data_IF_537840109746
#
_entry.id   IF_537840109746
#
_cell.length_a   1.000
_cell.length_b   1.000
_cell.length_c   1.000
_cell.angle_alpha   90.00
_cell.angle_beta   90.00
_cell.angle_gamma   90.00
#
_symmetry.space_group_name_H-M   'P 1'
#
loop_
_entity.id
_entity.type
_entity.pdbx_description
1 polymer ?
#
# COMPACT_ATOMS: atom_id res chain seq x y z
N UNK A 1 1.18 -13.24 -15.00
CA UNK A 1 1.16 -11.85 -15.16
C UNK A 1 0.75 -11.74 -16.38
N UNK A 2 0.46 -12.07 -17.56
CA UNK A 2 -0.26 -12.01 -18.98
C UNK A 2 -1.77 -11.77 -18.28
N UNK A 3 -2.61 -12.47 -17.71
CA UNK A 3 -4.00 -11.79 -17.18
C UNK A 3 -4.19 -10.33 -17.15
N UNK A 4 -3.04 -9.70 -16.24
CA UNK A 4 -2.81 -8.98 -15.70
C UNK A 4 -2.52 -7.74 -16.89
N UNK A 5 -1.33 -7.94 -17.64
CA UNK A 5 -1.51 -6.87 -18.60
C UNK A 5 -2.43 -6.55 -19.75
N UNK A 6 -2.90 -8.07 -20.53
CA UNK A 6 -4.83 -8.27 -20.33
C UNK A 6 -5.44 -6.81 -20.35
N UNK A 7 -5.52 -7.15 -19.07
CA UNK A 7 -6.82 -6.16 -18.11
C UNK A 7 -6.56 -4.96 -18.11
N UNK A 8 -5.00 -4.37 -18.10
CA UNK A 8 -4.76 -3.40 -18.03
C UNK A 8 -4.81 -2.62 -19.18
N UNK A 9 -4.35 -3.37 -20.32
CA UNK A 9 -4.67 -2.47 -21.69
C UNK A 9 -6.08 -2.50 -21.78
N UNK A 10 -6.74 -3.46 -21.46
CA UNK A 10 -8.68 -2.81 -21.88
C UNK A 10 -8.99 -1.91 -21.09
N UNK A 11 -8.49 -1.45 -20.26
CA UNK A 11 -8.56 -0.85 -19.04
C UNK A 11 -8.59 0.75 -19.60
N UNK A 12 -7.34 0.78 -20.51
CA UNK A 12 -6.50 1.76 -20.78
C UNK A 12 -7.71 2.49 -22.20
N UNK A 13 -7.45 1.14 -23.06
CA UNK A 13 -8.69 1.52 -24.17
C UNK A 13 -9.89 1.56 -23.97
N UNK A 14 -10.66 1.18 -22.80
CA UNK A 14 -12.20 1.48 -22.82
C UNK A 14 -12.48 2.99 -21.86
N UNK A 15 -11.74 3.50 -20.93
CA UNK A 15 -11.87 4.37 -20.29
C UNK A 15 -10.41 5.43 -20.70
N UNK A 16 -11.23 7.04 -21.48
CA UNK A 16 -10.28 8.12 -21.78
C UNK A 16 -9.78 8.91 -20.24
N UNK A 17 -10.23 8.57 -19.00
CA UNK A 17 -9.48 8.72 -18.17
C UNK A 17 -8.75 7.59 -17.80
N UNK A 18 -9.30 6.76 -17.33
CA UNK A 18 -7.62 5.36 -17.41
C UNK A 18 -6.57 6.13 -18.41
N UNK A 19 -6.83 5.72 -20.03
CA UNK A 19 -5.63 6.75 -20.76
C UNK A 19 -5.01 7.75 -20.56
N UNK A 20 -5.97 8.80 -19.53
CA UNK A 20 -5.13 9.61 -19.67
C UNK A 20 -4.27 9.61 -18.62
N UNK A 21 -4.64 8.81 -17.24
CA UNK A 21 -4.01 8.54 -16.27
C UNK A 21 -2.87 7.68 -16.35
N UNK A 22 -2.86 7.05 -17.24
CA UNK A 22 -1.75 6.29 -17.81
C UNK A 22 -0.41 6.51 -17.97
N UNK A 23 -1.47 7.89 -19.31
CA UNK A 23 -0.12 8.30 -19.91
C UNK A 23 0.60 9.55 -19.43
N UNK A 24 0.27 10.08 -17.69
CA UNK A 24 0.26 10.83 -17.23
C UNK A 24 1.17 9.73 -16.28
N UNK A 25 1.20 9.41 -15.90
CA UNK A 25 1.92 7.83 -14.89
C UNK A 25 3.19 7.79 -15.90
N UNK A 26 3.29 7.34 -16.81
CA UNK A 26 4.17 7.14 -17.89
C UNK A 26 5.21 8.26 -17.46
N UNK A 27 4.88 9.49 -18.06
CA UNK A 27 6.08 10.48 -18.43
C UNK A 27 6.25 11.32 -17.08
N UNK A 28 5.75 10.98 -15.90
CA UNK A 28 5.69 12.07 -14.36
C UNK A 28 6.70 11.20 -13.58
N UNK A 29 6.43 9.74 -13.20
CA UNK A 29 6.79 9.00 -12.35
C UNK A 29 8.51 8.42 -12.50
N UNK A 30 9.41 8.95 -12.94
CA UNK A 30 10.85 8.40 -13.78
C UNK A 30 11.03 7.65 -12.76
N UNK A 31 11.10 8.31 -11.12
CA UNK A 31 11.15 7.81 -9.80
C UNK A 31 10.28 6.80 -9.31
N UNK A 32 9.31 6.28 -9.82
CA UNK A 32 9.06 4.73 -9.48
C UNK A 32 8.65 4.91 -8.03
N UNK A 33 7.34 5.75 -7.89
CA UNK A 33 6.77 6.45 -6.68
C UNK A 33 5.94 4.85 -5.87
N UNK A 34 6.40 4.65 -4.61
CA UNK A 34 5.34 3.63 -3.83
C UNK A 34 4.23 4.28 -3.85
N UNK A 35 3.60 5.59 -3.48
CA UNK A 35 2.79 6.27 -2.37
C UNK A 35 2.70 7.76 -4.04
N UNK A 36 1.23 7.35 -4.17
CA UNK A 36 0.82 8.64 -4.93
C UNK A 36 -0.66 9.08 -4.33
N UNK A 37 -0.57 10.38 -4.37
CA UNK A 37 -2.11 11.16 -3.52
C UNK A 37 -2.89 11.85 -4.67
N UNK A 38 -4.04 11.22 -4.88
CA UNK A 38 -5.21 11.54 -5.59
C UNK A 38 -5.44 12.92 -6.09
N UNK A 39 -5.22 13.81 -4.86
CA UNK A 39 -5.38 15.43 -5.50
C UNK A 39 -4.92 15.36 -6.16
N UNK A 40 -3.03 15.55 -6.17
CA UNK A 40 -2.00 15.85 -6.84
C UNK A 40 -2.16 15.16 -8.44
N UNK A 41 -2.60 14.41 -8.45
CA UNK A 41 -3.07 12.93 -9.92
C UNK A 41 -4.01 13.95 -11.09
N UNK A 42 -5.30 14.15 -9.75
CA UNK A 42 -6.54 15.19 -10.45
C UNK A 42 -6.04 16.74 -10.81
N UNK A 43 -5.08 17.20 -10.49
CA UNK A 43 -4.48 18.27 -10.62
C UNK A 43 -3.72 18.38 -11.89
N UNK A 44 -2.89 17.24 -11.87
CA UNK A 44 -2.36 17.46 -12.91
C UNK A 44 -2.46 16.65 -14.23
N UNK A 45 -3.43 15.91 -14.18
CA UNK A 45 -4.24 15.42 -15.58
C UNK A 45 -5.16 16.15 -15.84
N UNK A 46 -5.71 17.09 -15.15
CA UNK A 46 -7.35 17.39 -15.21
C UNK A 46 -8.28 17.01 -14.93
N UNK A 47 -8.61 15.91 -14.93
CA UNK A 47 -9.36 14.78 -14.03
C UNK A 47 -10.22 14.98 -12.70
N UNK A 48 -11.32 14.99 -12.66
CA UNK A 48 -11.98 15.16 -11.34
C UNK A 48 -11.03 14.16 -10.27
N UNK A 49 -10.89 14.42 -8.85
CA UNK A 49 -10.89 13.86 -7.65
C UNK A 49 -11.62 12.42 -8.06
N UNK A 50 -12.90 12.63 -8.47
CA UNK A 50 -13.53 10.89 -8.26
C UNK A 50 -13.58 10.03 -9.79
N UNK A 51 -13.29 10.46 -10.92
CA UNK A 51 -12.61 10.11 -12.07
C UNK A 51 -11.29 9.42 -11.63
N UNK A 52 -10.42 10.36 -11.08
CA UNK A 52 -9.30 9.94 -10.62
C UNK A 52 -9.72 8.27 -9.21
N UNK A 53 -10.04 8.59 -8.51
CA UNK A 53 -10.59 7.43 -7.71
C UNK A 53 -11.28 6.70 -8.29
N UNK A 54 -11.71 6.58 -9.36
CA UNK A 54 -12.70 5.47 -10.28
C UNK A 54 -11.45 4.61 -10.82
N UNK A 55 -10.98 5.46 -11.51
CA UNK A 55 -9.61 4.63 -12.48
C UNK A 55 -9.18 3.40 -11.22
N UNK A 56 -8.68 4.13 -10.27
CA UNK A 56 -7.68 3.42 -9.39
C UNK A 56 -8.51 2.60 -8.71
N UNK A 57 -9.41 2.86 -8.28
CA UNK A 57 -10.74 1.90 -7.91
C UNK A 57 -10.64 0.41 -8.83
N UNK A 58 -10.93 0.60 -10.06
CA UNK A 58 -10.27 -0.18 -11.27
C UNK A 58 -9.36 -1.11 -11.04
N UNK A 59 -8.18 -0.46 -11.11
CA UNK A 59 -6.69 -0.61 -11.07
C UNK A 59 -6.45 -1.38 -9.45
N UNK A 60 -7.18 -1.32 -8.46
CA UNK A 60 -7.07 -2.06 -7.46
C UNK A 60 -7.87 -3.55 -8.02
N UNK A 61 -9.09 -3.18 -8.57
CA UNK A 61 -9.54 -4.50 -8.83
C UNK A 61 -8.96 -5.65 -9.66
N UNK A 62 -8.14 -5.09 -10.42
CA UNK A 62 -6.73 -5.80 -11.39
C UNK A 62 -5.77 -6.18 -10.62
N UNK A 63 -5.17 -5.48 -9.37
CA UNK A 63 -4.66 -5.93 -8.56
C UNK A 63 -3.00 -5.31 -8.58
N UNK A 64 -2.96 -4.03 -9.29
CA UNK A 64 -1.69 -3.23 -9.62
C UNK A 64 -1.69 -2.18 -8.25
N UNK A 65 -2.62 -2.40 -7.03
CA UNK A 65 -1.95 -1.67 -5.82
C UNK A 65 -3.55 -1.41 -4.67
N UNK A 66 -3.43 -0.78 -3.72
CA UNK A 66 -4.36 -0.71 -2.91
C UNK A 66 -4.41 0.83 -2.71
N UNK A 67 -6.00 1.71 -3.32
CA UNK A 67 -6.38 2.80 -2.85
C UNK A 67 -6.52 2.73 -1.03
N UNK A 68 -6.42 3.95 -0.78
CA UNK A 68 -6.29 3.88 0.84
C UNK A 68 -6.97 5.31 1.04
N UNK A 69 -8.26 5.75 1.65
CA UNK A 69 -9.33 6.53 1.11
C UNK A 69 -8.84 7.16 2.50
N UNK A 70 -8.50 8.60 2.54
CA UNK A 70 -8.77 9.39 3.87
C UNK A 70 -9.16 9.44 4.61
N UNK A 71 -9.05 9.58 6.06
CA UNK A 71 -10.08 9.82 7.50
C UNK A 71 -9.55 10.97 7.87
N UNK A 72 -10.15 11.75 8.49
CA UNK A 72 -10.11 12.90 9.20
C UNK A 72 -8.42 14.06 8.93
N UNK A 73 -8.88 14.50 7.43
CA UNK A 73 -8.22 14.98 6.66
C UNK A 73 -6.81 14.43 6.00
N UNK A 74 -6.10 13.25 6.68
CA UNK A 74 -5.22 12.76 5.74
C UNK A 74 -5.95 12.40 4.03
N UNK A 75 -5.10 12.55 3.16
CA UNK A 75 -5.25 12.91 2.13
C UNK A 75 -5.63 11.12 1.24
N UNK A 76 -6.56 11.45 0.13
CA UNK A 76 -6.67 10.02 -0.13
C UNK A 76 -5.16 9.32 -0.94
N UNK A 77 -4.69 7.84 -1.17
CA UNK A 77 -3.58 7.90 -1.53
C UNK A 77 -3.97 6.47 -2.09
N UNK A 78 -3.32 6.36 -3.11
CA UNK A 78 -3.02 4.78 -4.07
C UNK A 78 -1.28 4.29 -3.91
N UNK A 79 -0.94 2.91 -3.24
CA UNK A 79 -0.05 2.67 -2.63
C UNK A 79 0.21 1.36 -3.98
N UNK A 80 1.15 1.23 -4.75
CA UNK A 80 1.46 0.97 -5.52
C UNK A 80 2.54 -0.40 -5.58
N UNK A 81 1.80 -1.84 -5.68
CA UNK A 81 2.47 -3.47 -5.47
C UNK A 81 3.39 -3.38 -6.54
N UNK A 82 3.50 -2.49 -7.92
CA UNK A 82 4.36 -2.56 -9.04
C UNK A 82 4.43 -1.23 -9.04
N UNK A 83 5.84 -1.03 -10.25
CA UNK A 83 6.43 0.16 -10.54
C UNK A 83 5.49 0.82 -11.31
N UNK A 84 4.97 2.03 -10.95
CA UNK A 84 4.30 3.17 -11.50
C UNK A 84 4.60 3.06 -13.02
N UNK A 85 6.06 3.45 -13.49
CA UNK A 85 6.63 3.27 -14.98
C UNK A 85 6.28 1.80 -15.64
N UNK A 86 6.55 0.70 -15.04
CA UNK A 86 5.92 -0.65 -15.86
C UNK A 86 4.47 -0.88 -16.06
N UNK A 87 3.74 -0.44 -14.62
CA UNK A 87 1.76 -0.32 -15.12
C UNK A 87 1.74 0.47 -16.10
N UNK A 88 2.37 1.86 -16.00
CA UNK A 88 1.82 2.49 -17.30
C UNK A 88 2.22 2.06 -18.80
N UNK A 89 3.45 1.65 -18.66
CA UNK A 89 4.01 1.03 -20.08
C UNK A 89 3.48 0.12 -20.34
N UNK A 90 2.70 -1.20 -19.04
CA UNK A 90 2.30 -2.06 -19.95
C UNK A 90 0.63 -1.61 -20.32
N UNK A 91 -0.08 -1.15 -19.34
CA UNK A 91 -1.09 -0.30 -20.02
C UNK A 91 -1.05 0.08 -21.13
N UNK A 92 0.32 1.10 -21.45
CA UNK A 92 -0.17 1.54 -23.24
C UNK A 92 -0.05 0.83 -23.81
N UNK A 93 0.93 -0.51 -23.84
CA UNK A 93 0.83 -1.84 -24.85
C UNK A 93 1.92 -1.83 -25.03
N UNK A 94 2.82 -1.25 -24.10
CA UNK A 94 4.35 -1.13 -24.29
C UNK A 94 5.22 -2.68 -24.27
N UNK A 95 6.26 -3.49 -24.65
CA UNK A 95 6.72 -4.37 -24.54
C UNK A 95 7.25 -4.72 -22.82
N UNK A 96 7.29 -5.57 -22.19
CA UNK A 96 7.81 -5.75 -20.88
C UNK A 96 9.39 -5.20 -20.50
N UNK A 97 9.67 -5.15 -19.97
CA UNK A 97 11.45 -4.99 -19.28
C UNK A 97 11.29 -7.25 -19.70
N UNK A 98 12.42 -7.48 -20.08
CA UNK A 98 13.11 -8.60 -19.81
C UNK A 98 13.62 -9.22 -18.69
N UNK A 99 13.66 -10.15 -18.56
CA UNK A 99 13.91 -10.80 -16.77
C UNK A 99 15.44 -10.01 -16.56
N UNK A 100 16.13 -9.56 -16.84
CA UNK A 100 17.45 -8.61 -16.76
C UNK A 100 16.90 -7.62 -16.32
N UNK A 101 15.58 -6.32 -17.12
CA UNK A 101 15.36 -5.28 -16.89
C UNK A 101 14.71 -5.19 -15.24
N UNK A 102 13.85 -6.50 -15.45
CA UNK A 102 13.55 -6.58 -13.89
C UNK A 102 14.09 -6.21 -12.71
N UNK A 103 14.94 -7.63 -12.96
CA UNK A 103 16.15 -7.50 -11.54
C UNK A 103 16.76 -6.33 -11.54
N UNK A 104 17.12 -5.21 -12.33
CA UNK A 104 17.60 -4.19 -12.15
C UNK A 104 16.87 -3.16 -11.37
N UNK A 105 15.42 -3.20 -11.99
CA UNK A 105 14.38 -2.71 -11.62
C UNK A 105 13.68 -2.85 -10.01
N UNK A 106 13.94 -4.01 -9.65
CA UNK A 106 13.54 -4.43 -8.31
C UNK A 106 14.76 -4.40 -7.43
N UNK A 107 15.84 -4.16 -8.18
CA UNK A 107 17.31 -3.92 -7.59
C UNK A 107 17.27 -2.25 -6.53
N UNK A 108 16.95 -1.77 -7.84
CA UNK A 108 16.42 0.20 -7.48
C UNK A 108 15.39 0.19 -6.45
N UNK A 109 14.60 -0.17 -6.94
CA UNK A 109 12.71 -0.49 -5.89
C UNK A 109 12.95 -0.38 -4.41
N UNK A 110 13.62 -1.84 -4.22
CA UNK A 110 13.56 -2.27 -2.95
C UNK A 110 14.65 -2.35 -2.43
N UNK A 111 16.04 -1.30 -2.87
CA UNK A 111 17.28 -0.85 -2.41
C UNK A 111 16.90 0.53 -1.93
N UNK A 112 15.86 1.69 -2.23
CA UNK A 112 15.39 2.30 -1.74
C UNK A 112 14.64 2.50 -0.11
N UNK A 113 14.34 1.32 -0.34
CA UNK A 113 13.46 0.98 0.86
C UNK A 113 14.74 0.24 1.82
N UNK A 114 15.45 -0.09 1.76
CA UNK A 114 16.09 -0.65 2.51
C UNK A 114 17.48 0.69 3.58
N UNK A 115 17.32 1.56 2.17
CA UNK A 115 17.55 3.14 2.59
C UNK A 115 16.79 3.98 3.74
N UNK A 116 15.51 4.13 2.98
CA UNK A 116 14.25 4.79 3.60
C UNK A 116 14.06 3.87 5.69
N UNK A 117 15.59 3.58 6.00
CA UNK A 117 15.48 3.54 7.52
C UNK A 117 15.35 4.79 8.27
N UNK A 118 15.09 6.08 7.70
CA UNK A 118 14.55 6.95 8.24
C UNK A 118 13.32 7.28 9.31
N UNK A 119 14.05 6.84 10.37
CA UNK A 119 14.19 8.00 11.48
C UNK A 119 12.59 8.54 11.95
N UNK A 120 11.33 7.87 11.00
CA UNK A 120 9.83 7.90 11.68
C UNK A 120 9.26 6.77 11.93
N UNK A 121 9.78 5.59 11.65
CA UNK A 121 9.46 4.54 13.04
C UNK A 121 9.96 4.82 13.90
N UNK A 122 8.86 5.10 15.01
CA UNK A 122 9.39 4.96 16.52
C UNK A 122 8.61 3.33 15.89
N UNK A 123 9.78 1.98 16.48
CA UNK A 123 9.51 0.95 16.29
C UNK A 123 8.79 0.40 17.01
N UNK A 124 7.01 -0.01 16.62
CA UNK A 124 6.99 -0.28 17.74
C UNK A 124 7.13 -1.67 18.13
N UNK A 125 6.96 -1.52 19.34
CA UNK A 125 8.44 -2.62 20.44
C UNK A 125 7.32 -3.83 19.91
N UNK A 126 8.33 -4.86 19.55
CA UNK A 126 7.29 -6.63 18.96
C UNK A 126 6.88 -6.64 20.31
N UNK A 127 5.04 -6.78 19.95
CA UNK A 127 3.97 -6.79 21.06
C UNK A 127 4.02 -8.53 20.86
N UNK A 128 3.83 -8.63 22.43
CA UNK A 128 3.57 -10.00 22.54
C UNK A 128 2.10 -10.16 23.15
N UNK A 129 1.94 -10.91 22.21
CA UNK A 129 0.13 -11.70 22.50
C UNK A 129 0.55 -12.45 23.70
N UNK A 130 -0.24 -12.12 25.04
CA UNK A 130 -0.85 -12.95 26.51
C UNK A 130 -2.55 -13.12 26.57
N UNK A 131 -2.50 -14.57 26.31
CA UNK A 131 -3.94 -14.87 26.79
C UNK A 131 -3.96 -15.17 28.09
N UNK A 132 -4.84 -14.74 29.16
CA UNK A 132 -5.21 -14.88 30.38
C UNK A 132 -6.53 -14.98 30.51
N UNK A 133 -6.49 -16.37 31.18
CA UNK A 133 -8.02 -16.27 31.74
C UNK A 133 -8.52 -15.67 33.28
N UNK A 134 -10.05 -15.63 32.75
CA UNK A 134 -10.16 -14.69 33.49
C UNK A 134 -11.50 -15.18 34.38
N UNK A 135 -11.52 -16.40 34.49
CA UNK A 135 -12.82 -16.84 35.36
C UNK A 135 -14.17 -17.45 34.80
N UNK A 136 -14.77 -18.62 34.76
CA UNK A 136 -16.04 -18.53 33.87
C UNK A 136 -15.73 -19.13 32.48
N UNK A 137 -14.98 -19.53 31.67
CA UNK A 137 -14.84 -19.72 30.74
C UNK A 137 -14.50 -18.61 29.78
N UNK A 138 -14.02 -16.85 30.39
CA UNK A 138 -13.88 -16.41 29.31
C UNK A 138 -12.02 -15.71 29.71
N UNK A 139 -11.95 -15.23 28.53
CA UNK A 139 -10.29 -14.90 28.47
C UNK A 139 -9.59 -13.40 27.75
N UNK A 140 -9.27 -13.00 28.54
CA UNK A 140 -8.78 -11.80 28.04
C UNK A 140 -7.42 -11.90 26.92
N UNK A 141 -7.72 -11.04 26.02
CA UNK A 141 -6.37 -11.39 24.78
C UNK A 141 -5.66 -10.00 25.17
N UNK A 142 -4.48 -9.44 25.52
CA UNK A 142 -3.69 -8.84 26.12
C UNK A 142 -2.73 -8.52 25.24
N UNK A 143 -2.16 -7.75 24.66
CA UNK A 143 -1.10 -7.11 23.60
C UNK A 143 -0.33 -5.92 24.15
N UNK A 144 0.76 -6.91 24.99
CA UNK A 144 1.65 -6.08 25.76
C UNK A 144 3.16 -6.04 24.89
N UNK A 145 3.83 -4.50 25.00
CA UNK A 145 5.69 -4.51 24.71
C UNK A 145 6.00 -5.71 25.36
N UNK A 146 7.43 -6.17 24.42
CA UNK A 146 8.20 -7.20 24.79
C UNK A 146 9.11 -7.12 26.13
N UNK A 147 9.49 -5.52 26.69
CA UNK A 147 9.64 -4.84 27.81
C UNK A 147 9.08 -5.59 28.81
N UNK A 148 7.30 -6.05 28.98
CA UNK A 148 7.39 -6.26 29.76
C UNK A 148 7.16 -7.57 30.39
N UNK A 149 7.67 -7.89 32.05
CA UNK A 149 7.87 -9.56 32.34
C UNK A 149 6.94 -10.04 32.68
N UNK A 150 6.65 -11.44 32.84
CA UNK A 150 6.00 -12.48 33.31
C UNK A 150 5.13 -11.63 34.48
N UNK A 151 6.04 -11.39 35.21
CA UNK A 151 5.30 -10.60 36.72
C UNK A 151 4.57 -9.23 36.61
N UNK A 152 4.89 -8.74 35.23
CA UNK A 152 3.45 -7.59 35.48
C UNK A 152 2.76 -8.02 34.59
N UNK A 153 2.57 -8.90 33.93
CA UNK A 153 1.51 -10.06 33.13
C UNK A 153 0.62 -10.50 34.48
N UNK A 154 1.13 -10.70 35.44
CA UNK A 154 0.36 -11.40 36.56
C UNK A 154 -0.58 -9.82 37.09
N UNK A 155 0.45 -8.81 37.55
CA UNK A 155 -0.26 -7.93 38.03
C UNK A 155 -1.73 -7.39 37.41
N UNK A 156 -1.40 -7.04 36.03
CA UNK A 156 -2.82 -7.01 35.18
C UNK A 156 -3.62 -8.23 35.24
N UNK A 157 -3.38 -8.93 35.15
CA UNK A 157 -4.38 -10.67 35.56
C UNK A 157 -4.98 -10.34 36.59
N UNK A 158 -4.57 -9.85 37.92
CA UNK A 158 -4.88 -9.84 39.08
C UNK A 158 -5.85 -8.49 39.46
N UNK A 159 -5.48 -7.40 38.31
CA UNK A 159 -6.46 -6.62 38.65
C UNK A 159 -7.74 -6.99 37.34
N UNK A 160 -7.59 -7.63 36.71
CA UNK A 160 -8.86 -7.97 35.87
C UNK A 160 -9.75 -8.96 36.10
N UNK A 161 -9.14 -9.76 37.61
CA UNK A 161 -9.67 -10.76 38.22
C UNK A 161 -10.85 -9.48 39.22
N UNK A 162 -10.56 -8.78 39.68
CA UNK A 162 -11.54 -7.71 40.27
C UNK A 162 -12.86 -7.29 39.78
N UNK A 163 -13.01 -7.40 38.39
CA UNK A 163 -13.91 -7.20 37.37
C UNK A 163 -14.94 -8.24 37.16
#
# INVERSE_FOLDING_TARGET
MQDLSKKLKQLARRSTEADTLVRFLKTRYTNNVRVSHVDLMARKTGLTERQVRDVLQQMQGIGVGSLKLGRRGARTRFEWSFPVTEVARIAVGEELLDDAGWEELEKEWFADALDSDDESSQAEPPLKIFSVPLGGGRFARLELPESYSVQDVEKVKQFLALF
#
